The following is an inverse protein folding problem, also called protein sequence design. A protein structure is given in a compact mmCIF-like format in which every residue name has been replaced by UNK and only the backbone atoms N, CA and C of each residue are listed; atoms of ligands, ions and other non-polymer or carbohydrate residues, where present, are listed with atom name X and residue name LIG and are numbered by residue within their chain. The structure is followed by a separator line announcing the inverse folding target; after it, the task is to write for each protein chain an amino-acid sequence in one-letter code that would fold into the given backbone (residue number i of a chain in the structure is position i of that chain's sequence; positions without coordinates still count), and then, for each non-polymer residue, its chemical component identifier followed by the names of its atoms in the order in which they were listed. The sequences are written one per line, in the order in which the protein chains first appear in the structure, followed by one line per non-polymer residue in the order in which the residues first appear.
data_IF_990473428424
#
_entry.id   IF_990473428424
#
_cell.length_a   1.000
_cell.length_b   1.000
_cell.length_c   1.000
_cell.angle_alpha   90.00
_cell.angle_beta   90.00
_cell.angle_gamma   90.00
#
_symmetry.space_group_name_H-M   'P 1'
#
loop_
_entity.id
_entity.type
_entity.pdbx_description
1 polymer ?
#
# COMPACT_ATOMS: atom_id res chain seq x y z
N UNK A 1 -12.76 -32.77 -15.59
CA UNK A 1 -11.55 -31.72 -14.74
C UNK A 1 -11.78 -32.83 -13.27
N UNK A 2 -10.47 -32.49 -12.85
CA UNK A 2 -10.26 -33.94 -11.66
C UNK A 2 -10.62 -32.20 -10.66
N UNK A 3 -11.45 -33.02 -9.72
CA UNK A 3 -11.64 -32.29 -8.37
C UNK A 3 -11.36 -31.91 -7.22
N UNK A 4 -10.13 -32.81 -7.40
CA UNK A 4 -9.15 -32.85 -6.32
C UNK A 4 -7.71 -32.22 -6.55
N UNK A 5 -8.02 -31.39 -7.93
CA UNK A 5 -6.28 -30.42 -7.67
C UNK A 5 -6.94 -29.37 -7.06
N UNK A 6 -6.20 -28.71 -6.49
CA UNK A 6 -6.53 -27.57 -5.77
C UNK A 6 -5.56 -26.80 -7.11
N UNK A 7 -5.93 -25.20 -7.80
CA UNK A 7 -5.14 -24.48 -8.42
C UNK A 7 -3.87 -24.59 -8.08
N UNK A 8 -2.32 -24.50 -8.57
CA UNK A 8 -1.25 -24.46 -8.60
C UNK A 8 -1.20 -23.03 -7.35
N UNK A 9 -1.08 -23.50 -6.53
CA UNK A 9 -0.70 -22.03 -5.58
C UNK A 9 0.58 -21.73 -5.78
N UNK A 10 1.17 -20.72 -6.57
CA UNK A 10 2.43 -20.42 -6.21
C UNK A 10 2.81 -19.75 -4.78
N UNK A 11 3.95 -20.06 -4.63
CA UNK A 11 4.37 -19.19 -3.29
C UNK A 11 5.44 -18.93 -3.54
N UNK A 12 5.29 -17.31 -4.28
CA UNK A 12 5.83 -16.65 -4.73
C UNK A 12 6.04 -14.89 -4.58
N UNK A 13 6.91 -13.82 -4.37
CA UNK A 13 5.99 -12.69 -4.15
C UNK A 13 5.97 -12.00 -5.25
N UNK A 14 6.36 -12.40 -6.40
CA UNK A 14 5.16 -12.02 -7.53
C UNK A 14 3.78 -12.39 -7.42
N UNK A 15 3.25 -13.92 -7.23
CA UNK A 15 2.47 -14.13 -7.05
C UNK A 15 1.28 -13.49 -5.99
N UNK A 16 2.27 -13.39 -4.94
CA UNK A 16 1.60 -12.72 -3.76
C UNK A 16 0.74 -11.22 -4.61
N UNK A 17 1.82 -10.48 -5.00
CA UNK A 17 1.82 -8.95 -5.12
C UNK A 17 0.45 -9.03 -6.48
N UNK A 18 0.63 -9.92 -7.59
CA UNK A 18 -0.42 -9.89 -8.46
C UNK A 18 -1.41 -9.57 -8.64
N UNK A 19 -2.07 -10.07 -7.72
CA UNK A 19 -3.49 -10.02 -7.15
C UNK A 19 -4.19 -8.44 -6.85
N UNK A 20 -3.06 -8.08 -6.31
CA UNK A 20 -2.73 -6.02 -6.16
C UNK A 20 -2.44 -4.96 -7.15
N UNK A 21 -2.09 -5.62 -7.89
CA UNK A 21 -2.08 -4.93 -9.34
C UNK A 21 -3.40 -4.05 -9.54
N UNK A 22 -3.65 -2.55 -10.10
CA UNK A 22 -4.61 -1.61 -10.31
C UNK A 22 -5.49 -1.71 -9.00
N UNK A 23 -5.05 -2.12 -8.04
CA UNK A 23 -6.10 -1.90 -6.57
C UNK A 23 -5.22 -0.71 -5.66
N UNK A 24 -5.87 -0.02 -4.88
CA UNK A 24 -5.38 0.66 -3.77
C UNK A 24 -4.86 -0.11 -3.07
N UNK A 25 -3.83 0.54 -3.00
CA UNK A 25 -2.81 -0.54 -1.48
C UNK A 25 -2.46 1.04 -0.65
N UNK A 26 -2.12 0.38 1.11
CA UNK A 26 -1.19 1.14 1.76
C UNK A 26 0.04 0.31 1.84
N UNK A 27 1.54 0.81 1.96
CA UNK A 27 2.63 0.53 1.90
C UNK A 27 3.64 1.44 3.47
N UNK A 28 3.20 0.43 3.76
CA UNK A 28 4.40 1.07 5.31
C UNK A 28 5.46 0.82 5.10
N UNK A 29 6.20 2.53 5.27
CA UNK A 29 8.32 1.88 4.78
C UNK A 29 8.68 1.47 6.72
N UNK A 30 10.15 1.30 6.20
CA UNK A 30 10.88 1.36 7.58
C UNK A 30 11.07 2.28 8.17
N UNK A 31 11.28 3.53 7.82
CA UNK A 31 11.07 4.74 8.37
C UNK A 31 9.78 5.70 9.22
N UNK A 32 8.60 4.76 9.24
CA UNK A 32 7.26 4.92 9.86
C UNK A 32 6.30 5.15 9.01
N UNK A 33 6.62 6.33 7.84
CA UNK A 33 5.66 7.05 6.53
C UNK A 33 4.40 5.59 5.98
N UNK A 34 3.62 5.61 6.21
CA UNK A 34 2.63 5.23 5.13
C UNK A 34 2.21 5.62 3.72
N UNK A 35 2.39 5.17 2.60
CA UNK A 35 2.44 5.73 1.63
C UNK A 35 1.05 5.02 1.02
N UNK A 36 -0.22 5.69 -0.12
CA UNK A 36 -1.21 5.06 -0.33
C UNK A 36 -1.04 5.58 -1.64
N UNK A 37 -1.85 4.39 -2.78
CA UNK A 37 -2.19 4.92 -3.75
C UNK A 37 -2.30 4.03 -4.59
N UNK A 38 -2.35 3.46 -6.01
CA UNK A 38 -2.66 2.45 -7.04
C UNK A 38 -1.08 1.71 -7.27
N UNK A 39 -1.11 -0.03 -6.89
CA UNK A 39 -0.01 -0.03 -7.29
C UNK A 39 -0.15 -0.38 -8.98
N UNK A 40 0.47 -0.05 -10.14
CA UNK A 40 0.75 -0.39 -11.03
C UNK A 40 1.88 -1.36 -11.29
N UNK A 41 2.79 -1.34 -11.01
CA UNK A 41 3.53 -2.65 -11.12
C UNK A 41 4.69 -3.05 -10.22
N UNK A 42 5.38 -4.07 -10.36
CA UNK A 42 6.17 -4.56 -9.02
C UNK A 42 7.10 -5.37 -9.84
N UNK A 43 8.11 -5.55 -8.90
CA UNK A 43 9.19 -6.63 -9.66
C UNK A 43 9.55 -7.77 -8.43
N UNK A 44 10.33 -8.91 -8.52
CA UNK A 44 10.35 -9.82 -7.44
C UNK A 44 11.23 -9.29 -6.43
N UNK A 45 11.69 -8.09 -5.95
CA UNK A 45 12.25 -7.76 -5.15
C UNK A 45 11.32 -6.76 -4.75
N UNK A 46 10.42 -6.48 -4.95
CA UNK A 46 9.76 -5.70 -4.15
C UNK A 46 8.96 -4.31 -4.77
N UNK A 47 9.85 -3.94 -5.67
CA UNK A 47 10.18 -2.47 -5.79
C UNK A 47 8.96 -2.22 -6.25
N UNK A 48 8.15 -0.74 -5.95
CA UNK A 48 6.93 -0.55 -6.05
C UNK A 48 6.96 -0.01 -6.86
N UNK A 49 5.47 0.21 -8.00
CA UNK A 49 5.31 1.84 -8.72
C UNK A 49 4.20 2.03 -8.45
N UNK A 50 3.57 3.09 -7.43
CA UNK A 50 2.45 3.84 -6.98
C UNK A 50 1.88 5.34 -7.99
N UNK A 51 1.18 4.82 -8.46
CA UNK A 51 -0.01 5.83 -8.88
C UNK A 51 -0.91 6.32 -7.96
N UNK A 52 -0.87 7.77 -7.94
CA UNK A 52 -1.64 8.77 -7.15
C UNK A 52 -1.35 8.38 -6.10
N UNK A 53 -0.03 8.69 -5.48
CA UNK A 53 0.01 8.20 -4.59
C UNK A 53 0.12 9.44 -3.47
N UNK A 54 0.00 9.36 -2.12
CA UNK A 54 -0.26 10.14 -1.28
C UNK A 54 0.53 9.47 0.42
N UNK A 55 0.76 10.49 0.87
CA UNK A 55 0.82 10.15 2.56
C UNK A 55 -0.27 11.27 3.15
N UNK A 56 -0.34 10.53 4.72
CA UNK A 56 -1.32 11.34 6.03
C UNK A 56 0.01 11.91 6.87
N UNK A 57 -0.28 13.04 6.94
CA UNK A 57 0.96 13.74 7.83
C UNK A 57 -0.06 14.07 9.86
N UNK A 58 0.05 13.45 10.21
CA UNK A 58 -0.32 13.25 11.30
C UNK A 58 -0.05 14.36 12.30
N UNK A 59 -0.42 15.14 12.40
CA UNK A 59 -0.45 16.07 14.04
C UNK A 59 -0.60 15.87 15.14
N UNK A 60 0.09 15.59 15.90
CA UNK A 60 -0.61 14.67 17.40
C UNK A 60 -1.15 16.22 18.14
N UNK A 61 -1.64 15.92 19.23
CA UNK A 61 -2.62 17.15 19.82
C UNK A 61 -1.80 18.13 20.23
N UNK A 62 -1.83 19.44 20.17
CA UNK A 62 -1.19 20.60 20.04
C UNK A 62 -1.40 21.72 20.70
N UNK A 63 -1.55 22.22 21.96
CA UNK A 63 -2.35 22.85 22.60
C UNK A 63 -3.75 22.37 22.62
N UNK A 64 -4.51 23.26 22.58
CA UNK A 64 -5.82 23.09 22.88
C UNK A 64 -6.92 22.51 22.10
N UNK A 65 -6.07 21.68 20.90
CA UNK A 65 -6.77 20.70 20.11
C UNK A 65 -7.34 19.28 20.99
N UNK A 66 -8.50 19.43 21.06
CA UNK A 66 -9.25 18.33 21.38
C UNK A 66 -8.96 17.13 21.02
N UNK A 67 -8.64 17.24 19.08
CA UNK A 67 -8.73 16.11 18.26
C UNK A 67 -7.28 16.11 17.29
N UNK A 68 -6.79 15.32 17.31
CA UNK A 68 -5.26 14.75 16.56
C UNK A 68 -5.92 15.07 15.05
N UNK A 69 -5.10 16.38 14.09
CA UNK A 69 -5.62 16.49 13.00
C UNK A 69 -4.35 15.88 12.01
N UNK A 70 -4.66 15.69 10.79
CA UNK A 70 -3.58 15.15 9.76
C UNK A 70 -4.03 15.76 8.48
N UNK A 71 -3.32 15.55 7.59
CA UNK A 71 -3.16 16.54 6.11
C UNK A 71 -2.85 15.40 5.11
N UNK A 72 -3.32 15.37 4.08
CA UNK A 72 -3.09 14.61 2.56
C UNK A 72 -2.04 15.09 1.88
N UNK A 73 -0.77 14.72 1.50
CA UNK A 73 0.35 15.30 1.25
C UNK A 73 0.72 14.30 -0.48
N UNK A 74 0.05 14.83 -1.32
CA UNK A 74 0.07 14.31 -2.36
C UNK A 74 1.57 14.24 -2.97
N UNK A 75 1.96 12.79 -3.99
CA UNK A 75 3.17 12.55 -4.25
C UNK A 75 3.24 12.24 -5.85
N UNK A 76 1.80 11.47 -6.57
CA UNK A 76 1.76 11.45 -7.94
C UNK A 76 1.98 10.17 -8.07
N UNK A 77 2.87 9.81 -8.87
CA UNK A 77 3.50 8.62 -9.51
C UNK A 77 4.86 8.36 -8.49
N UNK A 78 4.75 7.45 -7.77
CA UNK A 78 6.04 7.36 -6.64
C UNK A 78 6.67 5.72 -6.73
N UNK A 79 7.86 5.58 -7.00
CA UNK A 79 9.11 4.34 -6.75
C UNK A 79 9.12 4.41 -5.62
N UNK A 80 8.96 2.98 -5.11
CA UNK A 80 9.65 2.63 -3.84
C UNK A 80 10.52 1.53 -3.98
N UNK A 81 12.00 1.49 -3.54
CA UNK A 81 12.63 0.79 -3.67
C UNK A 81 11.98 -0.69 -2.51
N UNK A 82 12.23 -1.95 -2.96
CA UNK A 82 11.39 -2.66 -1.90
C UNK A 82 11.91 -3.19 -0.67
N UNK A 83 13.57 -2.66 -0.44
CA UNK A 83 14.11 -3.04 0.71
C UNK A 83 13.64 -2.14 1.88
N UNK A 84 13.36 -0.92 1.39
CA UNK A 84 12.34 -0.25 2.35
C UNK A 84 10.75 -0.47 2.53
N UNK A 85 10.45 -1.38 1.72
CA UNK A 85 9.24 -1.58 2.11
C UNK A 85 8.68 -2.44 3.53
N UNK A 86 8.64 -2.05 4.10
CA UNK A 86 7.85 -3.15 5.53
C UNK A 86 6.97 -4.36 5.45
N UNK A 87 5.87 -3.67 4.67
CA UNK A 87 4.55 -4.31 4.40
C UNK A 87 4.07 -3.67 3.75
N UNK A 88 2.74 -4.37 3.01
CA UNK A 88 1.88 -4.04 1.85
C UNK A 88 0.51 -4.58 1.81
N UNK A 89 -0.49 -4.00 1.81
CA UNK A 89 -1.66 -4.73 1.69
C UNK A 89 -3.05 -3.60 0.65
N UNK A 90 -4.01 -4.39 0.23
CA UNK A 90 -4.90 -3.58 -0.06
C UNK A 90 -6.21 -3.11 0.81
N UNK A 91 -6.26 -1.34 0.65
CA UNK A 91 -7.46 -0.93 1.24
C UNK A 91 -8.88 -1.35 0.70
N UNK A 92 -9.53 -1.62 1.71
CA UNK A 92 -10.83 -1.79 1.58
C UNK A 92 -11.94 -0.39 1.51
N UNK A 93 -12.16 -0.27 0.23
CA UNK A 93 -12.48 1.25 -0.36
C UNK A 93 -13.71 1.35 0.85
N UNK A 94 -14.64 0.45 1.18
CA UNK A 94 -15.78 0.68 1.52
C UNK A 94 -15.63 1.72 3.39
N UNK A 95 -14.46 1.33 3.77
CA UNK A 95 -14.07 1.73 4.95
C UNK A 95 -13.55 2.60 5.17
N UNK A 96 -13.01 3.26 3.80
CA UNK A 96 -12.27 4.51 3.49
C UNK A 96 -13.14 5.33 2.94
N UNK A 97 -14.45 5.84 2.97
CA UNK A 97 -15.18 6.61 2.13
C UNK A 97 -15.96 7.34 3.42
N UNK A 98 -15.46 6.86 4.49
CA UNK A 98 -16.60 7.31 5.78
C UNK A 98 -15.21 8.12 6.75
#
# INVERSE_FOLDING_TARGET
MDSTVLPSQAFTTAAALLGSVDKKVVVALRDGRKLFGILRSFDQYANLVLQDAYEYLYVPQFGDLETAVYGKQSRGVYIIRGENVQLMGEINLDLDDD
#
